data_IF_676769914342
#
_entry.id   IF_676769914342
#
_cell.length_a   1.000
_cell.length_b   1.000
_cell.length_c   1.000
_cell.angle_alpha   90.00
_cell.angle_beta   90.00
_cell.angle_gamma   90.00
#
_symmetry.space_group_name_H-M   'P 1'
#
loop_
_entity.id
_entity.type
_entity.pdbx_description
1 polymer ?
#
# COMPACT_ATOMS: atom_id res chain seq x y z
N UNK A 1 -16.11 -13.26 -9.20
CA UNK A 1 -15.57 -14.51 -10.16
C UNK A 1 -13.85 -14.73 -10.16
N UNK A 2 -13.16 -15.73 -9.18
CA UNK A 2 -14.26 -16.04 -7.86
C UNK A 2 -14.63 -15.21 -7.14
N UNK A 3 -14.88 -15.75 -6.41
CA UNK A 3 -15.79 -15.14 -5.43
C UNK A 3 -15.09 -15.66 -3.36
N UNK A 4 -14.74 -16.93 -3.53
CA UNK A 4 -14.19 -17.10 -2.44
C UNK A 4 -12.94 -17.87 -2.99
N UNK A 5 -11.89 -18.02 -1.88
CA UNK A 5 -10.77 -18.77 -2.20
C UNK A 5 -10.87 -19.69 -1.44
N UNK A 6 -10.22 -21.11 -1.69
CA UNK A 6 -9.93 -22.21 -0.81
C UNK A 6 -8.95 -22.20 0.35
N UNK A 7 -8.19 -22.80 0.82
CA UNK A 7 -7.09 -22.72 1.76
C UNK A 7 -5.96 -22.95 1.03
N UNK A 8 -5.91 -23.95 -0.02
CA UNK A 8 -4.83 -23.92 -0.75
C UNK A 8 -4.68 -22.89 -1.71
N UNK A 9 -5.73 -22.33 -2.10
CA UNK A 9 -5.62 -20.93 -2.77
C UNK A 9 -5.24 -20.00 -2.12
N UNK A 10 -5.71 -19.50 -0.77
CA UNK A 10 -4.96 -18.45 0.06
C UNK A 10 -3.82 -18.68 0.40
N UNK A 11 -3.11 -20.01 0.78
CA UNK A 11 -2.02 -20.29 0.92
C UNK A 11 -0.97 -19.88 -0.36
N UNK A 12 -1.32 -20.01 -1.40
CA UNK A 12 -0.60 -19.52 -2.64
C UNK A 12 -0.60 -17.73 -2.74
N UNK A 13 -1.84 -17.37 -2.50
CA UNK A 13 -2.32 -15.70 -2.20
C UNK A 13 -1.20 -15.38 -1.32
N UNK A 14 -1.27 -15.83 -0.44
CA UNK A 14 -0.65 -15.38 0.78
C UNK A 14 1.20 -15.39 0.55
N UNK A 15 1.53 -16.35 -0.18
CA UNK A 15 2.95 -16.65 -0.44
C UNK A 15 3.71 -17.73 0.90
N UNK A 16 2.65 -18.17 1.57
CA UNK A 16 2.93 -18.81 2.91
C UNK A 16 2.25 -20.20 2.94
N UNK A 17 3.36 -20.95 3.77
CA UNK A 17 2.47 -22.37 3.85
C UNK A 17 1.57 -22.98 4.20
N UNK A 18 1.17 -23.83 3.89
CA UNK A 18 -0.56 -24.16 3.80
C UNK A 18 -0.58 -24.50 5.29
N UNK A 19 -0.23 -25.11 6.08
CA UNK A 19 -0.31 -25.87 6.99
C UNK A 19 -0.41 -24.57 8.20
N UNK A 20 0.64 -23.36 7.96
CA UNK A 20 1.25 -22.40 8.53
C UNK A 20 -0.20 -21.23 8.27
N UNK A 21 -1.23 -21.27 7.43
CA UNK A 21 -2.16 -20.82 6.91
C UNK A 21 -3.46 -21.21 7.76
N UNK A 22 -3.26 -22.69 7.75
CA UNK A 22 -4.54 -23.39 8.48
C UNK A 22 -4.26 -23.44 9.90
N UNK A 23 -3.44 -23.71 10.32
CA UNK A 23 -3.03 -22.74 12.10
C UNK A 23 -3.58 -21.70 12.21
N UNK A 24 -3.64 -20.61 11.63
CA UNK A 24 -3.82 -19.22 12.05
C UNK A 24 -5.49 -19.11 11.94
N UNK A 25 -6.15 -20.22 10.61
CA UNK A 25 -7.50 -20.42 10.67
C UNK A 25 -8.42 -20.70 11.40
N UNK A 26 -7.60 -22.06 12.03
CA UNK A 26 -8.22 -23.00 13.09
C UNK A 26 -7.92 -21.74 14.76
N UNK A 27 -7.20 -21.04 15.01
CA UNK A 27 -6.67 -19.69 15.72
C UNK A 27 -7.79 -18.85 15.81
N UNK A 28 -8.74 -18.49 14.66
CA UNK A 28 -9.62 -17.77 14.29
C UNK A 28 -8.58 -16.01 14.32
N UNK A 29 -7.35 -16.11 13.62
CA UNK A 29 -6.34 -15.08 12.80
C UNK A 29 -6.80 -14.83 12.13
N UNK A 30 -6.94 -15.26 10.94
CA UNK A 30 -7.96 -15.13 9.32
C UNK A 30 -9.12 -15.17 9.13
N UNK A 31 -9.85 -13.70 8.84
CA UNK A 31 -11.08 -14.26 8.64
C UNK A 31 -11.72 -14.99 7.26
N UNK A 32 -12.41 -16.59 7.84
CA UNK A 32 -13.02 -17.11 6.65
C UNK A 32 -13.97 -17.85 7.15
N UNK A 33 -15.07 -18.85 6.36
CA UNK A 33 -16.31 -19.44 6.78
C UNK A 33 -15.82 -20.97 6.37
N UNK A 34 -16.38 -21.78 6.98
CA UNK A 34 -16.37 -23.04 6.84
C UNK A 34 -18.18 -23.16 5.86
N UNK A 35 -17.88 -23.46 4.58
CA UNK A 35 -18.75 -24.08 3.63
C UNK A 35 -18.67 -25.66 2.93
N UNK A 36 -19.83 -26.28 3.39
CA UNK A 36 -19.93 -27.96 3.20
C UNK A 36 -18.47 -28.65 3.42
N UNK A 37 -18.04 -28.22 5.05
CA UNK A 37 -16.88 -29.21 5.50
C UNK A 37 -15.85 -28.39 5.28
N UNK A 38 -15.27 -27.23 4.42
CA UNK A 38 -14.53 -26.81 3.52
C UNK A 38 -14.33 -25.36 4.32
N UNK A 39 -13.27 -24.62 4.31
CA UNK A 39 -12.59 -23.28 4.72
C UNK A 39 -12.73 -22.72 3.12
N UNK A 40 -13.62 -21.62 3.15
CA UNK A 40 -13.87 -20.51 2.51
C UNK A 40 -13.44 -18.98 2.78
N UNK A 41 -12.22 -18.19 1.73
CA UNK A 41 -12.21 -16.87 2.02
C UNK A 41 -12.38 -16.18 1.53
N UNK A 42 -13.22 -14.76 1.43
CA UNK A 42 -13.18 -13.63 0.71
C UNK A 42 -11.66 -12.80 0.76
N UNK A 43 -11.71 -12.71 -1.01
CA UNK A 43 -10.77 -12.04 -1.01
C UNK A 43 -10.39 -10.69 -0.07
N UNK A 44 -10.93 -9.44 -0.60
CA UNK A 44 -11.34 -8.46 0.74
C UNK A 44 -11.63 -8.41 2.05
N UNK A 45 -11.62 -9.76 3.00
CA UNK A 45 -11.51 -9.47 4.28
C UNK A 45 -10.21 -9.89 4.60
N UNK A 46 -9.56 -11.54 3.33
CA UNK A 46 -8.40 -11.30 3.50
C UNK A 46 -7.34 -10.07 3.43
N UNK A 47 -7.90 -9.50 1.99
CA UNK A 47 -6.87 -8.55 1.82
C UNK A 47 -6.74 -6.88 3.00
N UNK A 48 -8.12 -7.15 4.08
CA UNK A 48 -7.94 -5.88 5.09
C UNK A 48 -7.69 -6.58 6.33
N UNK A 49 -7.47 -7.92 6.27
CA UNK A 49 -6.64 -8.51 7.36
C UNK A 49 -4.91 -8.39 7.26
N UNK A 50 -4.69 -8.59 6.11
CA UNK A 50 -3.46 -8.79 5.53
C UNK A 50 -2.81 -6.90 5.83
N UNK A 51 -3.51 -6.10 5.31
CA UNK A 51 -3.32 -4.70 5.97
C UNK A 51 -3.08 -4.31 7.02
N UNK A 52 -3.49 -4.93 8.01
CA UNK A 52 -3.41 -4.81 9.73
C UNK A 52 -2.26 -5.57 10.37
N UNK A 53 -1.83 -6.53 9.99
CA UNK A 53 -0.73 -7.41 10.02
C UNK A 53 0.85 -6.83 9.15
N UNK A 54 0.69 -6.49 8.29
CA UNK A 54 1.92 -5.78 7.63
C UNK A 54 2.52 -5.00 8.28
N UNK A 55 2.36 -4.13 9.23
CA UNK A 55 3.38 -2.97 9.84
C UNK A 55 4.26 -4.51 10.70
N UNK A 56 3.88 -4.88 10.93
CA UNK A 56 4.73 -6.08 11.95
C UNK A 56 5.68 -7.13 11.00
N UNK A 57 5.29 -7.21 9.73
CA UNK A 57 6.22 -8.19 9.30
C UNK A 57 7.09 -8.02 8.91
N UNK A 58 8.31 -9.03 8.84
CA UNK A 58 9.69 -8.95 8.87
C UNK A 58 10.04 -8.66 6.86
N UNK A 59 11.24 -8.45 6.67
CA UNK A 59 11.42 -8.19 5.18
C UNK A 59 11.33 -9.58 4.50
N UNK A 60 11.38 -10.63 5.23
CA UNK A 60 11.55 -11.85 4.69
C UNK A 60 9.54 -12.27 4.18
N UNK A 61 9.09 -12.10 5.33
CA UNK A 61 7.59 -11.78 5.50
C UNK A 61 7.06 -11.22 3.83
N UNK A 62 7.64 -9.81 4.00
CA UNK A 62 7.23 -9.09 2.87
C UNK A 62 7.49 -9.42 1.71
N UNK A 63 8.46 -10.05 1.43
CA UNK A 63 9.37 -10.74 0.43
C UNK A 63 8.43 -11.64 -0.09
N UNK A 64 8.43 -12.59 0.73
CA UNK A 64 7.29 -13.83 0.21
C UNK A 64 6.04 -13.51 -0.19
N UNK A 65 5.61 -12.47 0.36
CA UNK A 65 3.96 -11.94 -0.26
C UNK A 65 3.95 -11.62 -0.93
N UNK A 66 5.06 -10.49 -1.66
CA UNK A 66 5.44 -9.98 -3.19
C UNK A 66 5.31 -10.73 -4.02
N UNK A 67 6.04 -11.72 -3.97
CA UNK A 67 6.48 -12.93 -4.97
C UNK A 67 5.13 -13.87 -5.18
N UNK A 68 4.45 -13.91 -3.84
CA UNK A 68 3.14 -14.53 -4.42
C UNK A 68 1.95 -13.86 -5.32
N UNK A 69 2.00 -12.44 -5.07
CA UNK A 69 1.20 -11.72 -5.70
C UNK A 69 1.98 -11.27 -7.62
N UNK A 70 3.03 -11.86 -7.64
CA UNK A 70 4.26 -11.65 -9.08
C UNK A 70 3.16 -13.23 -9.55
N UNK A 71 2.52 -12.93 -10.63
CA UNK A 71 2.19 -14.14 -11.22
C UNK A 71 1.57 -13.65 -12.90
N UNK A 72 2.28 -14.10 -13.75
CA UNK A 72 2.01 -14.66 -15.26
C UNK A 72 1.96 -13.00 -16.29
N UNK A 73 1.89 -12.17 -16.06
CA UNK A 73 1.21 -11.03 -17.21
C UNK A 73 2.73 -10.18 -16.55
N UNK A 74 3.48 -10.31 -17.61
CA UNK A 74 5.06 -9.38 -18.32
C UNK A 74 5.55 -8.61 -17.24
N UNK A 75 6.18 -9.13 -15.63
CA UNK A 75 7.16 -8.68 -15.03
C UNK A 75 7.77 -6.99 -14.66
N UNK A 76 6.72 -6.46 -14.36
CA UNK A 76 6.89 -5.21 -13.68
C UNK A 76 7.98 -5.35 -12.70
N UNK A 77 9.45 -5.89 -12.75
CA UNK A 77 10.15 -5.59 -11.60
C UNK A 77 10.01 -4.54 -10.69
N UNK A 78 9.98 -3.41 -11.03
CA UNK A 78 9.76 -2.09 -10.12
C UNK A 78 7.86 -1.93 -10.18
N UNK A 79 7.47 -2.34 -9.59
CA UNK A 79 5.64 -2.01 -9.19
C UNK A 79 5.59 -0.92 -8.84
N UNK A 80 6.53 -0.38 -7.76
CA UNK A 80 6.36 1.11 -7.35
C UNK A 80 6.70 2.28 -8.10
N UNK A 81 8.03 1.67 -9.39
CA UNK A 81 8.68 2.99 -10.01
C UNK A 81 6.92 3.10 -11.55
N UNK A 82 6.64 2.03 -11.75
CA UNK A 82 5.66 1.49 -13.04
C UNK A 82 4.40 3.04 -12.49
N UNK A 83 4.01 3.08 -11.18
CA UNK A 83 2.73 3.55 -11.03
C UNK A 83 3.21 5.30 -10.39
N UNK A 84 4.71 5.40 -10.80
CA UNK A 84 4.84 6.73 -10.25
C UNK A 84 5.29 7.51 -11.85
N UNK A 85 4.76 8.65 -11.36
CA UNK A 85 4.95 10.13 -12.41
C UNK A 85 5.83 10.78 -11.78
N UNK A 86 6.88 11.99 -12.33
CA UNK A 86 6.99 12.99 -11.74
C UNK A 86 5.96 14.14 -11.28
N UNK A 87 5.10 14.18 -12.16
CA UNK A 87 4.30 15.12 -11.61
C UNK A 87 3.18 14.30 -10.32
N UNK A 88 3.37 13.54 -9.86
CA UNK A 88 2.38 12.84 -8.72
C UNK A 88 3.71 12.91 -7.37
N UNK A 89 4.49 13.30 -7.51
CA UNK A 89 5.69 13.81 -6.44
C UNK A 89 5.92 15.51 -6.18
N UNK A 90 4.99 15.47 -4.79
CA UNK A 90 5.16 16.91 -4.31
C UNK A 90 6.26 16.99 -2.74
N UNK A 91 7.22 17.84 -3.06
CA UNK A 91 7.99 18.24 -1.67
C UNK A 91 8.36 20.03 -1.83
N UNK A 92 7.87 20.95 -1.27
CA UNK A 92 6.67 20.52 -0.24
C UNK A 92 5.63 20.49 -0.32
N UNK A 93 4.96 19.02 0.65
CA UNK A 93 3.25 19.29 0.46
C UNK A 93 3.08 20.14 1.19
N UNK A 94 2.16 21.00 0.86
CA UNK A 94 1.42 21.99 1.45
C UNK A 94 0.33 21.67 2.10
N UNK A 95 0.38 20.79 3.91
CA UNK A 95 -0.97 20.49 4.34
C UNK A 95 -0.46 20.58 5.79
N UNK A 96 -1.46 20.70 6.54
CA UNK A 96 -1.17 20.75 8.26
C UNK A 96 -1.98 19.92 8.82
N UNK A 97 -3.06 18.95 8.41
CA UNK A 97 -3.92 18.27 9.16
C UNK A 97 -4.07 16.98 8.43
N UNK A 98 -4.22 15.79 8.87
CA UNK A 98 -4.70 14.71 8.04
C UNK A 98 -5.38 14.54 7.49
N UNK A 99 -6.88 15.36 6.92
CA UNK A 99 -7.73 15.52 6.32
C UNK A 99 -6.90 16.58 5.03
N UNK A 100 -5.98 17.74 5.65
CA UNK A 100 -5.50 18.60 4.30
C UNK A 100 -4.31 17.54 3.39
N UNK A 101 -3.87 16.49 3.77
CA UNK A 101 -2.73 15.70 3.44
C UNK A 101 -3.45 14.84 2.29
N UNK A 102 -4.77 14.02 2.70
CA UNK A 102 -5.12 13.62 1.72
C UNK A 102 -5.71 14.51 0.70
N UNK A 103 -6.36 15.39 0.75
CA UNK A 103 -6.41 16.26 -0.43
C UNK A 103 -6.18 16.69 -1.37
N UNK A 104 -4.67 17.54 -0.44
CA UNK A 104 -3.23 17.74 -1.44
C UNK A 104 -2.78 16.57 -2.54
N UNK A 105 -3.03 15.16 -1.83
CA UNK A 105 -2.14 14.51 -2.64
C UNK A 105 -3.24 13.27 -3.60
N UNK A 106 -4.78 13.72 -3.51
CA UNK A 106 -5.27 13.67 -4.27
C UNK A 106 -5.42 15.19 -5.20
N UNK A 107 -5.27 15.88 -4.95
CA UNK A 107 -4.88 16.79 -6.02
C UNK A 107 -3.37 16.63 -6.89
N UNK A 108 -2.10 16.43 -6.17
CA UNK A 108 -1.11 15.68 -6.91
C UNK A 108 -1.90 14.60 -7.61
N UNK A 109 -2.14 13.17 -7.10
CA UNK A 109 -2.76 12.42 -8.43
C UNK A 109 -3.62 13.09 -9.21
N UNK A 110 -4.24 13.97 -9.09
CA UNK A 110 -5.02 14.77 -10.60
C UNK A 110 -4.38 15.46 -11.60
N UNK A 111 -3.02 15.47 -11.21
CA UNK A 111 -1.98 16.01 -12.40
C UNK A 111 -1.96 14.93 -13.64
N UNK A 112 -1.73 13.79 -13.12
CA UNK A 112 -1.97 13.02 -14.27
C UNK A 112 -3.00 12.30 -15.72
N UNK A 113 -4.36 13.50 -15.27
CA UNK A 113 -5.50 13.14 -15.56
C UNK A 113 -6.20 12.26 -15.49
N UNK A 114 -5.83 10.83 -14.62
CA UNK A 114 -6.31 9.99 -14.40
C UNK A 114 -7.47 10.00 -13.21
N UNK A 115 -7.34 10.94 -12.53
CA UNK A 115 -8.16 10.63 -11.52
C UNK A 115 -9.75 11.93 -11.76
N UNK A 116 -10.69 10.62 -12.05
CA UNK A 116 -12.33 10.99 -12.72
C UNK A 116 -13.12 11.55 -11.43
N UNK A 117 -12.90 11.19 -10.18
CA UNK A 117 -14.03 10.88 -8.99
C UNK A 117 -13.52 11.63 -7.56
N UNK A 118 -12.68 12.51 -7.79
CA UNK A 118 -11.49 12.97 -6.74
C UNK A 118 -12.46 13.06 -5.22
N UNK A 119 -13.78 13.55 -5.31
CA UNK A 119 -14.39 13.42 -3.71
C UNK A 119 -15.27 12.03 -3.32
N UNK A 120 -15.25 11.42 -4.21
CA UNK A 120 -15.42 9.71 -3.89
C UNK A 120 -13.43 9.18 -3.69
N UNK A 121 -12.76 9.35 -4.02
CA UNK A 121 -11.63 8.73 -3.62
C UNK A 121 -11.15 9.47 -2.53
N UNK A 122 -11.40 10.61 -2.13
CA UNK A 122 -11.01 11.15 -0.71
C UNK A 122 -12.09 10.61 0.36
N UNK A 123 -13.35 10.69 0.41
CA UNK A 123 -14.25 9.65 0.93
C UNK A 123 -13.90 8.50 1.79
N UNK A 124 -13.71 7.38 0.73
CA UNK A 124 -13.31 6.65 0.74
C UNK A 124 -11.73 5.98 1.72
N UNK A 125 -10.90 7.08 1.13
CA UNK A 125 -9.56 6.79 2.13
C UNK A 125 -9.89 7.28 3.48
N UNK A 126 -10.40 8.23 3.95
CA UNK A 126 -10.52 9.15 5.14
C UNK A 126 -11.94 7.58 5.73
N UNK A 127 -12.78 6.78 5.00
CA UNK A 127 -13.02 5.72 5.94
C UNK A 127 -12.01 5.03 6.32
N UNK A 128 -11.19 4.85 5.55
CA UNK A 128 -10.29 3.60 5.36
C UNK A 128 -9.75 3.85 7.06
N UNK A 129 -8.98 5.53 6.39
CA UNK A 129 -8.09 5.73 7.69
C UNK A 129 -8.63 5.99 8.89
N UNK A 130 -10.40 6.03 9.19
CA UNK A 130 -11.19 6.05 10.37
C UNK A 130 -11.29 5.09 10.89
N UNK A 131 -11.28 3.79 9.83
CA UNK A 131 -11.04 2.32 10.76
C UNK A 131 -9.99 2.11 11.31
N UNK A 132 -8.63 2.06 11.11
CA UNK A 132 -7.26 1.93 11.14
C UNK A 132 -6.14 2.88 10.53
N UNK A 133 -5.58 4.05 11.24
CA UNK A 133 -4.83 4.53 10.75
C UNK A 133 -3.96 3.98 9.56
N UNK A 134 -3.29 4.16 8.42
CA UNK A 134 -2.03 3.36 7.50
C UNK A 134 -0.94 4.34 8.37
N UNK A 135 -0.90 5.01 9.27
CA UNK A 135 0.57 5.25 9.75
C UNK A 135 1.51 4.29 10.36
N UNK A 136 2.76 4.45 9.85
CA UNK A 136 4.27 3.60 10.50
C UNK A 136 5.08 4.60 11.69
N UNK A 137 5.75 3.41 12.21
CA UNK A 137 6.58 3.63 13.00
C UNK A 137 7.42 4.34 12.74
N UNK A 138 7.77 4.15 11.48
CA UNK A 138 8.63 5.38 10.40
C UNK A 138 8.70 6.87 10.08
N UNK A 139 7.57 7.19 10.28
CA UNK A 139 7.08 8.85 10.44
C UNK A 139 6.61 8.39 8.83
N UNK A 140 5.86 7.55 8.36
CA UNK A 140 5.51 7.29 6.68
C UNK A 140 3.42 7.18 6.93
N UNK A 141 3.19 7.50 6.22
CA UNK A 141 1.58 6.91 5.87
C UNK A 141 1.59 6.82 4.66
N UNK A 142 0.85 5.23 4.44
CA UNK A 142 0.62 4.84 3.12
C UNK A 142 -1.05 4.80 2.75
N UNK A 143 -1.79 6.01 2.74
CA UNK A 143 -3.36 5.95 2.54
C UNK A 143 -3.50 5.86 1.71
N UNK A 144 -4.63 4.91 1.04
CA UNK A 144 -5.72 3.88 0.06
C UNK A 144 -7.12 3.98 0.88
N UNK A 145 -7.79 3.86 -0.12
CA UNK A 145 -9.03 3.44 0.02
C UNK A 145 -9.20 1.70 0.08
N UNK A 146 -9.90 0.41 0.64
CA UNK A 146 -10.23 -0.27 1.51
C UNK A 146 -10.97 -1.39 -0.09
N UNK A 147 -11.04 -0.87 -0.86
CA UNK A 147 -11.29 -1.64 -2.07
C UNK A 147 -11.30 -1.05 -3.32
N UNK A 148 -10.74 -1.21 -4.03
CA UNK A 148 -10.42 -0.53 -5.85
C UNK A 148 -12.14 0.04 -5.85
N UNK A 149 -11.82 1.34 -6.67
CA UNK A 149 -12.95 2.09 -7.50
C UNK A 149 -12.87 2.61 -8.76
N UNK A 150 -12.64 1.54 -9.66
CA UNK A 150 -12.51 1.63 -10.66
C UNK A 150 -13.03 2.50 -12.03
N UNK A 151 -14.19 3.14 -11.38
CA UNK A 151 -14.86 4.14 -11.64
C UNK A 151 -14.38 5.64 -11.39
N UNK A 152 -13.58 5.81 -10.94
CA UNK A 152 -13.18 6.79 -10.10
C UNK A 152 -11.81 7.18 -10.48
N UNK A 153 -11.17 6.34 -10.65
CA UNK A 153 -9.83 6.78 -11.35
C UNK A 153 -9.29 5.36 -12.85
N UNK A 154 -9.05 6.19 -13.95
CA UNK A 154 -8.34 5.64 -14.82
C UNK A 154 -7.35 4.35 -14.77
N UNK A 155 -6.72 4.62 -13.96
CA UNK A 155 -5.00 3.54 -14.24
C UNK A 155 -4.93 3.68 -12.21
N UNK A 156 -4.06 2.41 -12.14
CA UNK A 156 -3.28 2.53 -11.35
C UNK A 156 -2.28 3.48 -11.10
N UNK A 157 -2.33 4.18 -9.74
CA UNK A 157 -1.34 5.09 -9.30
C UNK A 157 -0.85 5.54 -8.21
N UNK A 158 0.30 5.66 -7.95
CA UNK A 158 0.97 6.47 -6.65
C UNK A 158 1.49 8.02 -6.54
N UNK A 159 0.47 8.07 -5.47
CA UNK A 159 1.28 10.16 -5.30
C UNK A 159 2.02 10.22 -4.11
N UNK A 160 3.05 10.94 -4.22
CA UNK A 160 3.57 11.10 -3.05
C UNK A 160 3.54 12.56 -2.91
N UNK A 161 3.98 12.59 -1.44
CA UNK A 161 3.98 14.07 -0.40
C UNK A 161 5.41 13.66 0.98
N UNK A 162 5.83 14.68 0.64
CA UNK A 162 6.42 15.16 1.84
C UNK A 162 6.28 16.50 2.39
N UNK A 163 5.70 16.50 3.72
CA UNK A 163 5.12 17.65 4.49
C UNK A 163 6.47 18.40 5.23
N UNK A 164 6.23 20.13 5.35
CA UNK A 164 7.06 20.47 6.11
C UNK A 164 7.70 19.82 7.41
N UNK A 165 6.78 19.85 7.62
CA UNK A 165 6.61 18.84 9.75
C UNK A 165 5.41 17.99 9.73
N UNK A 166 6.03 16.85 11.01
CA UNK A 166 5.39 16.30 10.80
C UNK A 166 3.95 16.81 11.05
N UNK A 167 2.85 15.44 10.71
CA UNK A 167 1.38 15.66 11.36
C UNK A 167 1.20 14.64 11.91
N UNK A 168 -0.03 14.66 13.29
CA UNK A 168 -0.54 13.71 13.61
C UNK A 168 -1.39 12.90 12.86
N UNK A 169 -0.91 11.72 12.35
CA UNK A 169 -1.15 10.88 11.03
C UNK A 169 -2.13 9.97 11.83
N UNK A 170 -1.55 9.00 13.08
CA UNK A 170 -1.95 7.84 14.03
C UNK A 170 -1.34 6.84 14.00
N UNK A 171 0.11 6.91 13.47
CA UNK A 171 1.03 5.98 14.07
C UNK A 171 1.35 5.42 15.21
N UNK A 172 1.25 4.10 15.48
CA UNK A 172 1.76 4.26 17.30
C UNK A 172 2.81 4.88 17.78
N UNK A 173 2.63 4.77 19.20
CA UNK A 173 3.02 5.60 20.07
C UNK A 173 2.81 7.54 20.04
N UNK A 174 2.00 7.64 19.05
CA UNK A 174 1.77 8.92 18.35
C UNK A 174 2.68 9.52 17.87
N UNK A 175 3.38 8.88 16.85
CA UNK A 175 4.99 9.44 16.54
C UNK A 175 3.83 10.73 14.92
N UNK A 176 4.51 11.35 14.44
CA UNK A 176 3.82 12.16 13.46
C UNK A 176 4.67 11.54 12.02
N UNK A 177 3.78 11.69 10.72
CA UNK A 177 4.13 11.35 9.59
C UNK A 177 4.70 12.31 8.78
N UNK A 178 5.61 12.58 7.71
CA UNK A 178 6.14 13.66 7.32
C UNK A 178 6.45 13.25 6.05
N UNK A 179 6.14 11.99 5.49
CA UNK A 179 6.18 11.19 4.18
C UNK A 179 4.55 10.35 3.60
N UNK A 180 4.37 10.42 2.52
CA UNK A 180 3.10 10.02 2.36
C UNK A 180 2.93 9.38 1.00
N UNK A 181 2.46 8.37 1.03
CA UNK A 181 2.12 7.75 0.12
C UNK A 181 0.98 7.24 -0.78
N UNK A 182 0.22 7.99 -1.31
CA UNK A 182 -1.17 7.78 -1.35
C UNK A 182 -0.58 6.37 -2.67
N UNK A 183 -1.68 5.89 -2.64
CA UNK A 183 -1.63 4.40 -3.43
C UNK A 183 -3.22 4.23 -4.00
N UNK A 184 -3.46 4.49 -5.16
CA UNK A 184 -4.54 3.60 -5.91
C UNK A 184 -4.54 2.64 -6.83
N UNK A 185 -5.34 1.41 -6.47
CA UNK A 185 -5.02 0.32 -7.33
C UNK A 185 -6.35 0.10 -8.02
N UNK A 186 -6.35 -0.45 -9.46
CA UNK A 186 -7.21 -1.23 -10.08
C UNK A 186 -8.38 -2.00 -9.46
N UNK A 187 -6.90 -3.06 -8.78
CA UNK A 187 -7.43 -4.23 -8.31
C UNK A 187 -6.54 -4.65 -7.20
N UNK A 188 -7.28 -5.71 -6.04
CA UNK A 188 -6.31 -5.92 -5.31
C UNK A 188 -5.03 -6.72 -5.27
N UNK A 189 -4.64 -7.42 -6.73
CA UNK A 189 -3.67 -8.19 -6.02
C UNK A 189 -2.56 -7.11 -7.10
N UNK A 190 -2.78 -6.34 -7.51
CA UNK A 190 -2.05 -5.25 -7.28
C UNK A 190 -1.53 -3.90 -6.87
N UNK A 191 -2.67 -4.00 -6.04
CA UNK A 191 -2.99 -3.41 -4.40
C UNK A 191 -1.34 -3.46 -3.52
N UNK A 192 -1.66 -5.45 -3.25
CA UNK A 192 -1.15 -5.96 -2.43
C UNK A 192 0.33 -6.08 -2.60
N UNK A 193 0.53 -6.20 -4.14
CA UNK A 193 2.10 -6.39 -4.45
C UNK A 193 2.42 -5.23 -4.61
N UNK A 194 1.76 -3.42 -4.62
CA UNK A 194 2.34 -2.37 -4.33
C UNK A 194 2.78 -2.22 -2.74
N UNK A 195 1.75 -2.62 -1.94
CA UNK A 195 1.95 -2.51 -0.64
C UNK A 195 3.12 -3.21 0.35
N UNK A 196 3.39 -4.54 -0.22
CA UNK A 196 4.25 -5.25 0.33
C UNK A 196 5.72 -4.87 -0.58
N UNK A 197 5.73 -4.64 -1.55
CA UNK A 197 6.95 -3.07 -1.84
C UNK A 197 7.49 -2.61 -1.50
N UNK A 198 6.28 -1.22 -1.40
CA UNK A 198 6.63 -0.04 -1.07
C UNK A 198 7.13 -0.46 0.88
N UNK A 199 6.38 -1.60 1.63
CA UNK A 199 6.94 -2.26 2.37
C UNK A 199 8.56 -2.48 2.66
N UNK A 200 8.73 -3.49 2.09
CA UNK A 200 10.52 -3.51 1.63
C UNK A 200 11.07 -2.57 1.27
N UNK A 201 10.78 -1.71 0.73
CA UNK A 201 11.72 -0.24 -0.06
C UNK A 201 11.69 0.54 1.07
N UNK A 202 10.88 0.64 2.10
CA UNK A 202 10.56 1.42 3.28
C UNK A 202 11.58 0.99 4.55
N UNK A 203 11.68 -0.29 4.35
CA UNK A 203 12.52 -0.86 5.36
C UNK A 203 14.77 -1.32 4.85
N UNK A 204 14.89 -0.67 3.72
CA UNK A 204 15.87 -0.26 3.47
C UNK A 204 16.94 0.68 3.91
N UNK A 205 18.17 0.48 4.46
CA UNK A 205 18.58 1.29 5.20
C UNK A 205 18.94 2.51 4.57
N UNK A 206 18.58 4.17 5.34
CA UNK A 206 19.06 5.16 4.73
C UNK A 206 17.89 5.28 3.58
N UNK A 207 17.01 4.73 2.91
CA UNK A 207 16.03 5.22 2.01
C UNK A 207 15.65 6.59 2.56
N UNK A 208 14.96 5.87 3.92
CA UNK A 208 14.09 7.15 4.53
C UNK A 208 14.80 8.76 4.65
N UNK A 209 16.32 8.35 4.98
CA UNK A 209 16.68 9.45 5.16
C UNK A 209 17.16 10.45 4.15
N UNK A 210 17.45 9.63 2.96
CA UNK A 210 17.74 10.12 1.49
C UNK A 210 16.46 10.81 0.96
N UNK A 211 15.33 10.38 1.51
CA UNK A 211 13.80 10.83 0.98
C UNK A 211 13.36 11.98 1.63
N UNK A 212 13.89 12.04 2.85
CA UNK A 212 13.47 13.44 3.86
C UNK A 212 14.76 14.54 2.99
N UNK A 213 15.52 14.24 2.56
CA UNK A 213 16.62 15.02 2.06
C UNK A 213 16.11 15.75 0.68
N UNK A 214 15.60 15.08 0.01
CA UNK A 214 15.01 15.50 -1.61
C UNK A 214 14.96 16.99 -1.45
N UNK A 215 14.89 17.91 -2.25
CA UNK A 215 15.16 19.57 -2.41
C UNK A 215 13.32 19.51 -2.92
N UNK A 216 13.31 18.53 -3.81
CA UNK A 216 12.10 18.28 -4.79
C UNK A 216 11.48 17.50 -4.64
N UNK A 217 10.58 17.78 -6.01
CA UNK A 217 9.54 16.00 -5.83
C UNK A 217 10.13 15.27 -7.32
N UNK A 218 11.23 16.13 -7.78
CA UNK A 218 11.95 15.36 -9.18
C UNK A 218 13.42 14.55 -8.09
N UNK A 219 13.75 14.98 -7.40
CA UNK A 219 14.56 14.16 -6.93
C UNK A 219 13.95 13.03 -5.94
N UNK A 220 13.17 13.09 -5.13
CA UNK A 220 11.82 12.05 -4.35
C UNK A 220 11.79 11.24 -5.19
N UNK A 221 11.43 11.42 -6.53
CA UNK A 221 10.99 10.89 -7.74
C UNK A 221 12.29 9.95 -8.03
N UNK A 222 13.31 10.33 -8.39
CA UNK A 222 14.69 9.33 -8.59
C UNK A 222 14.86 8.64 -7.43
N UNK A 223 14.95 8.78 -6.15
CA UNK A 223 15.54 7.93 -4.76
C UNK A 223 14.05 6.96 -5.04
N UNK A 224 13.13 7.30 -4.46
CA UNK A 224 12.15 5.89 -4.89
C UNK A 224 12.16 5.10 -6.10
N UNK A 225 12.17 5.48 -6.84
CA UNK A 225 12.81 4.83 -8.48
C UNK A 225 13.81 3.86 -8.57
N UNK A 226 15.00 4.54 -7.61
CA UNK A 226 16.43 3.72 -7.48
C UNK A 226 16.14 2.41 -6.29
N UNK A 227 14.92 2.81 -5.35
CA UNK A 227 15.16 1.73 -4.54
C UNK A 227 14.22 1.13 -4.70
N UNK A 228 13.21 0.98 -5.48
CA UNK A 228 12.46 -0.02 -6.23
C UNK A 228 13.18 -0.73 -7.09
N UNK A 229 14.49 -0.29 -7.84
CA UNK A 229 15.04 -0.94 -8.88
C UNK A 229 15.83 -1.79 -8.19
N UNK A 230 16.43 -1.71 -7.18
CA UNK A 230 17.78 -2.04 -6.17
C UNK A 230 17.08 -3.55 -5.87
N UNK A 231 15.71 -3.61 -5.40
CA UNK A 231 14.95 -4.74 -4.77
C UNK A 231 14.59 -5.64 -5.91
N UNK A 232 14.74 -4.83 -7.41
CA UNK A 232 14.43 -6.37 -8.63
C UNK A 232 15.85 -6.79 -8.75
N UNK A 233 16.71 -6.43 -8.60
CA UNK A 233 18.01 -7.45 -8.65
C UNK A 233 18.56 -8.31 -7.68
N UNK A 234 17.85 -8.13 -6.01
CA UNK A 234 17.97 -8.78 -5.20
C UNK A 234 17.21 -10.02 -5.06
#
# INVERSE_FOLDING_TARGET
MHDWLSLEELAQFLGRDRREIEKLVQRGRIPGRKMQAEWQFHPTEVTYWLEQEMRDYSGDELHGLERAQQASEADIRCPVRSLLHPDTMQVPLEARTKRSVLECLIEVAGRTWQIWQPAEILQAVQQREEVMSTGFESGIAIPHPRNPLPDAYGQSLIAFGRTFSGIPFGAPKGQLSDLFFLVLCRDSRTHLHVLSRLGRIIQLPGFLDELRAADDGLTAYEIVCSADETLSGS
#
